data_IF_393759852003
#
_entry.id   IF_393759852003
#
_cell.length_a   1.000
_cell.length_b   1.000
_cell.length_c   1.000
_cell.angle_alpha   90.00
_cell.angle_beta   90.00
_cell.angle_gamma   90.00
#
_symmetry.space_group_name_H-M   'P 1'
#
loop_
_entity.id
_entity.type
_entity.pdbx_description
1 polymer ?
#
# COMPACT_ATOMS: atom_id res chain seq x y z
N UNK A 1 15.94 47.13 -20.32
CA UNK A 1 15.90 46.26 -19.43
C UNK A 1 14.39 45.49 -18.93
N UNK A 2 13.23 46.53 -19.19
CA UNK A 2 11.94 45.62 -19.58
C UNK A 2 11.76 44.23 -20.53
N UNK A 3 12.04 44.27 -21.16
CA UNK A 3 12.52 42.94 -22.05
C UNK A 3 12.99 42.28 -21.67
N UNK A 4 13.97 42.30 -20.57
CA UNK A 4 15.01 41.47 -19.72
C UNK A 4 13.55 40.68 -18.37
N UNK A 5 13.19 41.85 -18.10
CA UNK A 5 12.09 41.31 -16.96
C UNK A 5 10.89 40.67 -16.87
N UNK A 6 10.70 41.12 -18.57
CA UNK A 6 9.22 40.10 -19.35
C UNK A 6 10.07 38.46 -19.53
N UNK A 7 10.79 38.63 -19.82
CA UNK A 7 11.57 37.12 -20.32
C UNK A 7 11.57 36.85 -18.90
N UNK A 8 12.27 36.53 -18.00
CA UNK A 8 12.81 36.53 -16.44
C UNK A 8 11.23 35.88 -16.07
N UNK A 9 10.14 36.87 -16.08
CA UNK A 9 8.66 36.34 -15.23
C UNK A 9 8.08 35.73 -16.14
N UNK A 10 8.59 35.43 -17.49
CA UNK A 10 7.76 34.30 -17.97
C UNK A 10 8.42 32.60 -17.94
N UNK A 11 10.11 33.21 -17.95
CA UNK A 11 10.23 31.61 -17.56
C UNK A 11 10.01 31.26 -16.02
N UNK A 12 9.76 32.28 -14.43
CA UNK A 12 9.24 31.66 -13.42
C UNK A 12 7.74 31.15 -13.90
N UNK A 13 6.97 31.41 -14.30
CA UNK A 13 5.55 31.40 -14.99
C UNK A 13 5.71 30.30 -15.60
N UNK A 14 6.64 29.50 -16.29
CA UNK A 14 7.02 28.45 -17.06
C UNK A 14 7.52 27.15 -15.87
N UNK A 15 8.13 28.31 -14.72
CA UNK A 15 8.43 26.71 -13.97
C UNK A 15 7.19 26.59 -12.64
N UNK A 16 6.10 27.18 -12.69
CA UNK A 16 5.29 26.59 -11.98
C UNK A 16 4.24 25.20 -11.99
N UNK A 17 4.55 24.62 -13.56
CA UNK A 17 4.26 23.75 -13.91
C UNK A 17 4.33 22.29 -13.86
N UNK A 18 5.69 21.84 -12.86
CA UNK A 18 6.00 20.02 -12.40
C UNK A 18 4.89 19.67 -11.59
N UNK A 19 3.90 18.94 -12.28
CA UNK A 19 2.96 17.91 -11.60
C UNK A 19 3.97 16.92 -11.22
N UNK A 20 4.62 17.27 -9.64
CA UNK A 20 5.35 16.07 -9.08
C UNK A 20 3.34 15.24 -8.76
N UNK A 21 3.86 13.98 -9.03
CA UNK A 21 2.73 13.02 -9.21
C UNK A 21 3.55 12.37 -8.41
N UNK A 22 2.98 11.90 -7.16
CA UNK A 22 3.56 10.86 -5.94
C UNK A 22 3.57 9.69 -5.98
N UNK A 23 2.84 8.62 -7.27
CA UNK A 23 2.79 7.50 -7.61
C UNK A 23 3.70 7.25 -9.15
N UNK A 24 4.08 6.27 -9.30
CA UNK A 24 4.22 5.63 -10.26
C UNK A 24 3.42 4.00 -10.02
N UNK A 25 2.36 4.49 -10.33
CA UNK A 25 1.48 3.20 -10.21
C UNK A 25 1.05 2.11 -12.17
N UNK A 26 1.30 0.59 -11.59
CA UNK A 26 1.36 -0.38 -12.80
C UNK A 26 -0.23 -0.57 -12.46
N UNK A 27 -0.89 -0.73 -13.61
CA UNK A 27 -2.41 -0.97 -13.72
C UNK A 27 -2.54 -2.11 -14.43
N UNK A 28 -3.21 -3.52 -13.98
CA UNK A 28 -3.22 -4.49 -14.71
C UNK A 28 -4.60 -4.84 -14.27
N UNK A 29 -5.63 -5.01 -14.93
CA UNK A 29 -6.90 -5.78 -15.34
C UNK A 29 -7.52 -7.13 -15.97
N UNK A 30 -7.75 -7.96 -15.21
CA UNK A 30 -7.70 -9.10 -15.69
C UNK A 30 -9.20 -9.12 -15.80
N UNK A 31 -9.94 -9.29 -17.08
CA UNK A 31 -11.29 -9.74 -16.95
C UNK A 31 -11.69 -11.32 -17.77
N UNK A 32 -10.97 -12.04 -17.33
CA UNK A 32 -10.45 -13.55 -18.39
C UNK A 32 -12.47 -14.14 -17.32
N UNK A 33 -12.60 -13.85 -16.30
CA UNK A 33 -13.63 -15.10 -15.32
C UNK A 33 -14.94 -14.25 -16.13
N UNK A 34 -14.81 -12.30 -16.79
CA UNK A 34 -16.26 -12.15 -17.43
C UNK A 34 -16.31 -12.73 -18.63
N UNK A 35 -17.77 -13.10 -19.01
CA UNK A 35 -18.08 -13.87 -20.18
C UNK A 35 -18.27 -12.20 -20.98
N UNK A 36 -17.57 -11.20 -21.37
CA UNK A 36 -17.92 -10.32 -21.93
C UNK A 36 -17.27 -10.31 -23.45
N UNK A 37 -18.34 -10.05 -24.64
CA UNK A 37 -17.89 -9.84 -25.99
C UNK A 37 -17.23 -8.53 -26.47
N UNK A 38 -16.88 -7.41 -24.77
CA UNK A 38 -16.26 -6.40 -25.20
C UNK A 38 -14.60 -6.30 -24.27
N UNK A 39 -13.87 -6.78 -24.96
CA UNK A 39 -12.65 -6.61 -24.65
C UNK A 39 -11.98 -5.15 -25.18
N UNK A 40 -12.54 -4.47 -25.20
CA UNK A 40 -11.80 -2.93 -25.32
C UNK A 40 -12.38 -2.37 -23.85
N UNK A 41 -13.60 -2.20 -23.51
CA UNK A 41 -13.89 -2.13 -22.20
C UNK A 41 -13.11 -2.08 -20.93
N UNK A 42 -12.24 -3.66 -21.03
CA UNK A 42 -11.32 -3.87 -19.86
C UNK A 42 -9.73 -3.22 -20.29
N UNK A 43 -9.61 -2.93 -21.77
CA UNK A 43 -8.28 -1.96 -21.71
C UNK A 43 -8.26 -0.54 -21.64
N UNK A 44 -9.83 0.23 -21.97
CA UNK A 44 -10.20 1.47 -21.52
C UNK A 44 -10.00 1.62 -20.01
N UNK A 45 -10.74 0.28 -19.07
CA UNK A 45 -10.66 0.59 -17.65
C UNK A 45 -9.36 0.80 -17.32
N UNK A 46 -8.48 -0.34 -17.50
CA UNK A 46 -7.14 -0.25 -16.88
C UNK A 46 -6.36 1.12 -17.37
N UNK A 47 -6.85 1.98 -18.89
CA UNK A 47 -6.35 3.08 -18.95
C UNK A 47 -6.53 4.27 -18.13
N UNK A 48 -7.95 4.23 -17.83
CA UNK A 48 -8.85 5.38 -16.80
C UNK A 48 -8.44 5.43 -15.17
N UNK A 49 -8.11 4.28 -15.07
CA UNK A 49 -7.30 4.02 -13.55
C UNK A 49 -6.01 4.32 -13.60
N UNK A 50 -5.18 3.54 -14.57
CA UNK A 50 -3.69 4.19 -14.54
C UNK A 50 -3.91 5.39 -14.67
N UNK A 51 -4.33 6.17 -15.66
CA UNK A 51 -4.32 7.51 -15.12
C UNK A 51 -4.91 8.14 -13.98
N UNK A 52 -5.79 7.56 -13.92
CA UNK A 52 -6.29 8.40 -12.39
C UNK A 52 -5.38 8.16 -11.29
N UNK A 53 -4.55 7.03 -11.08
CA UNK A 53 -3.77 7.01 -10.10
C UNK A 53 -2.41 7.97 -10.01
N UNK A 54 -1.92 7.85 -11.67
CA UNK A 54 -0.62 8.93 -12.08
C UNK A 54 -0.43 10.19 -12.25
N UNK A 55 -1.96 10.62 -12.77
CA UNK A 55 -1.95 11.82 -13.06
C UNK A 55 -2.56 12.78 -12.46
N UNK A 56 -3.12 12.21 -11.34
CA UNK A 56 -3.71 13.27 -10.07
C UNK A 56 -2.50 13.33 -8.71
N UNK A 57 -2.74 14.67 -7.91
CA UNK A 57 -2.01 15.07 -6.89
C UNK A 57 -2.89 14.62 -6.02
N UNK A 58 -1.90 13.35 -5.17
CA UNK A 58 -3.12 12.79 -4.06
C UNK A 58 -2.49 13.76 -2.56
N UNK A 59 -1.40 14.09 -2.41
CA UNK A 59 -1.16 15.17 -1.10
C UNK A 59 -0.33 16.33 -1.58
N UNK A 60 0.03 17.41 -0.58
CA UNK A 60 0.45 19.04 -0.59
C UNK A 60 1.44 18.48 -0.74
N UNK A 61 3.05 17.35 -0.88
CA UNK A 61 4.23 16.96 -0.99
C UNK A 61 4.50 16.77 -2.18
N UNK A 62 5.93 17.35 -2.41
CA UNK A 62 6.34 17.21 -3.97
C UNK A 62 7.29 15.99 -4.20
N UNK A 63 7.69 15.63 -4.94
CA UNK A 63 8.54 14.40 -5.47
C UNK A 63 9.28 14.42 -6.66
N UNK A 64 10.40 14.23 -7.05
CA UNK A 64 11.54 13.64 -7.89
C UNK A 64 10.84 12.64 -9.02
N UNK A 65 11.19 13.21 -9.78
CA UNK A 65 10.86 11.79 -10.98
C UNK A 65 10.99 10.27 -10.05
N UNK A 66 12.56 10.19 -9.48
CA UNK A 66 12.72 8.79 -8.90
C UNK A 66 12.55 8.42 -7.67
N UNK A 67 11.98 9.89 -6.68
CA UNK A 67 11.17 9.69 -5.74
C UNK A 67 9.59 9.13 -5.67
N UNK A 68 9.12 8.73 -7.04
CA UNK A 68 7.65 8.62 -7.21
C UNK A 68 7.74 7.16 -6.48
N UNK A 69 6.50 6.95 -5.93
CA UNK A 69 6.47 5.72 -4.70
C UNK A 69 5.65 4.74 -5.70
N UNK A 70 6.53 3.77 -6.21
CA UNK A 70 6.13 2.79 -7.47
C UNK A 70 5.11 1.55 -6.62
N UNK A 71 4.05 1.66 -7.04
CA UNK A 71 3.04 0.63 -6.82
C UNK A 71 2.49 -0.25 -8.25
N UNK A 72 1.85 -1.30 -7.55
CA UNK A 72 0.69 -2.14 -8.79
C UNK A 72 -0.57 -2.30 -7.86
N UNK A 73 -1.48 -2.02 -9.26
CA UNK A 73 -2.64 -2.99 -8.87
C UNK A 73 -2.97 -3.86 -9.86
N UNK A 74 -3.40 -5.02 -9.08
CA UNK A 74 -3.72 -6.30 -9.78
C UNK A 74 -5.08 -6.53 -9.84
N UNK A 75 -6.20 -6.22 -10.87
CA UNK A 75 -7.29 -5.97 -10.44
C UNK A 75 -7.85 -6.99 -11.60
N UNK A 76 -8.66 -8.38 -10.64
CA UNK A 76 -9.30 -9.52 -11.00
C UNK A 76 -10.78 -9.18 -11.20
N UNK A 77 -11.36 -9.06 -12.34
CA UNK A 77 -12.76 -8.82 -12.24
C UNK A 77 -13.60 -10.83 -12.10
N UNK A 78 -14.65 -10.51 -11.34
CA UNK A 78 -14.95 -11.81 -10.73
C UNK A 78 -16.36 -12.04 -11.52
N UNK A 79 -17.44 -11.19 -11.11
CA UNK A 79 -18.69 -11.21 -11.84
C UNK A 79 -18.91 -9.97 -12.61
N UNK A 80 -19.80 -9.75 -13.15
CA UNK A 80 -20.86 -8.60 -14.06
C UNK A 80 -22.18 -8.43 -13.59
N UNK A 81 -22.33 -8.86 -12.31
CA UNK A 81 -24.28 -9.15 -12.00
C UNK A 81 -25.10 -8.18 -12.73
N UNK A 82 -24.89 -6.98 -13.44
CA UNK A 82 -25.51 -6.11 -13.97
C UNK A 82 -24.76 -5.13 -15.19
N UNK A 83 -25.11 -4.85 -16.09
CA UNK A 83 -24.43 -4.21 -17.18
C UNK A 83 -23.54 -3.15 -16.69
N UNK A 84 -21.96 -2.88 -16.72
CA UNK A 84 -21.62 -1.79 -16.16
C UNK A 84 -21.22 -1.80 -14.57
N UNK A 85 -21.97 -2.95 -14.74
CA UNK A 85 -21.54 -3.05 -12.68
C UNK A 85 -20.21 -4.40 -12.50
N UNK A 86 -19.23 -4.03 -11.72
CA UNK A 86 -18.22 -5.13 -11.80
C UNK A 86 -18.10 -5.58 -10.46
N UNK A 87 -18.30 -7.05 -10.00
CA UNK A 87 -17.01 -7.48 -8.95
C UNK A 87 -16.01 -7.89 -8.78
N UNK A 88 -14.62 -7.21 -8.35
CA UNK A 88 -13.59 -7.77 -8.09
C UNK A 88 -12.61 -8.09 -6.64
N UNK A 89 -11.50 -8.61 -7.40
CA UNK A 89 -10.80 -8.62 -6.06
C UNK A 89 -9.64 -7.70 -7.02
N UNK A 90 -8.94 -6.79 -6.03
CA UNK A 90 -7.49 -5.71 -6.33
C UNK A 90 -6.28 -6.32 -5.31
N UNK A 91 -5.76 -6.63 -5.88
CA UNK A 91 -4.23 -6.93 -5.08
C UNK A 91 -3.50 -5.52 -4.91
N UNK A 92 -3.01 -5.09 -4.02
CA UNK A 92 -2.08 -3.55 -4.21
C UNK A 92 -1.21 -4.12 -3.39
N UNK A 93 -0.06 -3.63 -4.39
CA UNK A 93 1.62 -3.49 -3.96
C UNK A 93 2.15 -2.30 -3.98
N UNK A 94 3.06 -2.26 -3.21
CA UNK A 94 4.11 -0.86 -2.98
C UNK A 94 5.43 -1.58 -3.18
N UNK A 95 6.57 -0.36 -3.31
CA UNK A 95 7.64 -1.24 -2.95
C UNK A 95 8.47 0.19 -2.68
N UNK A 96 9.56 -0.38 -1.64
CA UNK A 96 10.55 0.75 -1.37
C UNK A 96 12.11 0.04 -1.77
N UNK A 97 12.94 1.11 -2.32
CA UNK A 97 14.28 0.96 -2.67
C UNK A 97 14.88 1.26 -1.65
N UNK A 98 15.56 -0.04 -0.95
CA UNK A 98 16.58 0.20 0.16
C UNK A 98 17.62 1.40 -0.30
N UNK A 99 17.79 2.33 0.19
CA UNK A 99 18.87 2.82 0.34
C UNK A 99 20.71 2.36 0.19
N UNK A 100 21.26 3.00 -1.09
CA UNK A 100 22.42 2.38 -1.91
C UNK A 100 23.07 1.26 -2.46
N UNK A 101 21.54 0.56 -2.69
CA UNK A 101 21.26 -0.78 -3.56
C UNK A 101 20.44 -0.61 -4.55
N UNK A 102 19.98 -1.53 -5.80
CA UNK A 102 19.09 -2.04 -6.50
C UNK A 102 18.08 -2.50 -6.05
N UNK A 103 17.79 -2.91 -4.73
CA UNK A 103 17.38 -4.04 -3.99
C UNK A 103 15.84 -3.19 -3.95
N UNK A 104 14.50 -3.28 -4.40
CA UNK A 104 13.50 -3.18 -3.76
C UNK A 104 12.82 -3.85 -2.61
N UNK A 105 12.14 -3.80 -1.71
CA UNK A 105 11.92 -4.61 -0.82
C UNK A 105 10.17 -3.77 -1.06
N UNK A 106 9.22 -5.00 -1.22
CA UNK A 106 7.97 -4.86 -0.75
C UNK A 106 7.19 -4.30 0.42
N UNK A 107 6.99 -3.09 0.53
CA UNK A 107 6.21 -2.41 1.54
C UNK A 107 5.00 -2.94 2.39
N UNK A 108 4.16 -2.97 1.14
CA UNK A 108 3.20 -3.39 1.08
C UNK A 108 2.22 -4.23 0.49
N UNK A 109 1.55 -5.26 0.84
CA UNK A 109 0.69 -5.60 -0.01
C UNK A 109 -0.47 -6.24 0.97
N UNK A 110 -1.60 -5.83 0.15
CA UNK A 110 -3.03 -6.33 0.90
C UNK A 110 -4.11 -6.86 -0.98
N UNK A 111 -4.81 -8.12 -0.17
CA UNK A 111 -6.11 -8.43 -1.43
C UNK A 111 -6.98 -7.52 -0.65
N UNK A 112 -7.35 -6.77 -1.61
CA UNK A 112 -9.49 -6.47 -1.28
C UNK A 112 -10.15 -8.04 -2.12
N UNK A 113 -11.12 -7.87 -1.18
CA UNK A 113 -11.77 -8.61 -2.31
C UNK A 113 -13.19 -7.97 -2.24
N UNK A 114 -13.77 -7.07 -1.48
CA UNK A 114 -14.74 -6.34 -1.26
C UNK A 114 -15.05 -5.01 -2.15
N UNK A 115 -15.08 -5.67 -3.28
CA UNK A 115 -14.66 -4.15 -4.40
C UNK A 115 -16.35 -4.84 -5.49
N UNK A 116 -17.28 -4.04 -5.53
CA UNK A 116 -18.10 -3.67 -6.67
C UNK A 116 -18.19 -2.21 -6.70
N UNK A 117 -18.12 -2.50 -8.16
CA UNK A 117 -17.95 -0.57 -8.59
C UNK A 117 -18.67 -0.63 -9.97
N UNK A 118 -19.00 0.39 -10.63
CA UNK A 118 -19.94 0.77 -11.76
C UNK A 118 -18.73 1.51 -12.72
N UNK A 119 -18.80 0.72 -14.37
CA UNK A 119 -17.86 1.71 -14.78
C UNK A 119 -18.32 1.31 -16.27
N UNK A 120 -18.34 2.64 -16.75
CA UNK A 120 -18.82 3.18 -18.09
C UNK A 120 -17.14 4.07 -19.33
N UNK A 121 -17.24 3.52 -20.31
CA UNK A 121 -16.63 4.30 -21.65
C UNK A 121 -17.08 6.16 -21.19
N UNK A 122 -18.46 6.08 -21.05
CA UNK A 122 -19.09 7.21 -21.19
C UNK A 122 -19.01 8.00 -20.21
N UNK A 123 -18.59 7.51 -18.92
CA UNK A 123 -18.06 8.47 -17.35
C UNK A 123 -16.71 8.81 -17.11
N UNK A 124 -16.19 9.95 -17.25
CA UNK A 124 -14.97 10.16 -16.82
C UNK A 124 -14.71 10.02 -15.16
N UNK A 125 -13.23 9.22 -14.69
CA UNK A 125 -13.10 9.18 -13.37
C UNK A 125 -13.06 10.09 -12.63
N UNK A 126 -13.96 10.58 -12.37
CA UNK A 126 -13.72 12.01 -11.36
C UNK A 126 -13.70 11.53 -9.69
N UNK A 127 -12.77 12.74 -9.14
CA UNK A 127 -12.34 12.49 -7.41
C UNK A 127 -12.89 13.99 -7.02
N UNK A 128 -13.40 14.03 -5.68
CA UNK A 128 -13.47 15.30 -4.71
C UNK A 128 -12.99 15.02 -3.21
N UNK A 129 -12.15 15.61 -2.59
CA UNK A 129 -11.70 15.19 -1.54
C UNK A 129 -12.93 15.48 -0.71
N UNK A 130 -13.47 16.23 -0.29
CA UNK A 130 -14.91 16.11 0.04
C UNK A 130 -16.16 15.71 -0.10
N UNK A 131 -16.31 15.56 -1.13
CA UNK A 131 -17.35 14.32 -1.90
C UNK A 131 -17.63 13.60 -2.21
N UNK A 132 -18.36 12.32 -2.04
CA UNK A 132 -17.98 11.28 -2.83
C UNK A 132 -19.10 10.85 -4.10
N UNK A 133 -17.96 10.86 -4.85
CA UNK A 133 -18.15 10.75 -6.93
C UNK A 133 -18.83 9.07 -6.96
N UNK A 134 -17.73 7.98 -6.59
CA UNK A 134 -17.87 6.59 -6.91
C UNK A 134 -17.42 5.84 -6.14
N UNK A 135 -17.83 4.78 -5.88
CA UNK A 135 -16.79 3.77 -4.99
C UNK A 135 -15.41 3.27 -5.77
N UNK A 136 -15.55 3.11 -7.50
CA UNK A 136 -14.48 3.16 -8.03
C UNK A 136 -13.41 4.32 -7.50
N UNK A 137 -13.83 5.23 -7.38
CA UNK A 137 -12.79 6.64 -7.15
C UNK A 137 -12.25 6.22 -6.02
N UNK A 138 -13.69 6.26 -5.29
CA UNK A 138 -12.86 6.34 -3.94
C UNK A 138 -12.47 5.32 -3.19
N UNK A 139 -12.35 3.88 -3.53
CA UNK A 139 -11.47 3.01 -3.50
C UNK A 139 -9.78 3.11 -4.08
N UNK A 140 -9.45 3.38 -5.31
CA UNK A 140 -8.63 4.29 -5.55
C UNK A 140 -7.85 5.54 -4.93
N UNK A 141 -8.91 6.14 -4.34
CA UNK A 141 -8.17 7.14 -3.75
C UNK A 141 -8.02 6.95 -2.28
N UNK A 142 -8.43 6.15 -1.43
CA UNK A 142 -8.29 5.35 -0.78
C UNK A 142 -6.85 4.60 -0.21
N UNK A 143 -6.58 3.59 -1.31
CA UNK A 143 -5.31 2.82 -1.34
C UNK A 143 -3.97 3.82 -1.73
N UNK A 144 -4.15 4.79 -2.60
CA UNK A 144 -3.14 5.87 -3.30
C UNK A 144 -2.91 6.71 -1.99
N UNK A 145 -3.73 6.97 -0.64
CA UNK A 145 -3.18 7.94 0.75
C UNK A 145 -2.96 6.45 1.73
N UNK A 146 -3.14 5.30 1.62
CA UNK A 146 -2.47 4.21 2.86
C UNK A 146 -0.80 3.91 1.74
N UNK A 147 -1.12 4.14 0.14
CA UNK A 147 0.27 3.44 -0.10
C UNK A 147 1.26 4.87 0.46
N UNK A 148 0.83 5.85 0.13
CA UNK A 148 1.82 7.23 0.73
C UNK A 148 1.86 7.49 1.85
N UNK A 149 0.84 6.90 2.80
CA UNK A 149 1.29 6.77 4.09
C UNK A 149 2.23 5.79 4.68
N UNK A 150 2.25 4.98 4.12
CA UNK A 150 3.31 3.53 4.47
C UNK A 150 4.84 4.11 4.03
N UNK A 151 5.00 4.42 2.63
CA UNK A 151 5.88 4.84 2.39
C UNK A 151 6.56 6.02 3.35
N UNK A 152 5.39 6.92 3.73
CA UNK A 152 5.80 8.46 4.77
C UNK A 152 6.55 7.69 5.80
N UNK A 153 5.99 6.46 6.23
CA UNK A 153 6.08 5.78 7.46
C UNK A 153 7.75 5.11 8.01
N UNK A 154 7.66 4.83 6.62
CA UNK A 154 9.51 3.84 6.62
C UNK A 154 10.16 4.80 6.03
N UNK A 155 9.97 6.06 5.71
CA UNK A 155 11.26 7.30 5.77
C UNK A 155 11.26 8.09 6.85
N UNK A 156 10.07 8.04 7.33
CA UNK A 156 10.61 8.90 8.82
C UNK A 156 9.11 8.18 9.97
N UNK A 157 9.65 8.48 11.47
CA UNK A 157 8.95 7.84 12.03
C UNK A 157 7.50 8.79 12.24
N UNK A 158 6.24 7.89 12.01
CA UNK A 158 4.98 7.95 12.01
C UNK A 158 4.38 9.68 11.02
N UNK A 159 5.38 9.25 9.87
CA UNK A 159 5.51 9.69 9.26
C UNK A 159 4.28 10.19 7.95
N UNK A 160 3.32 8.79 8.10
CA UNK A 160 2.10 8.57 7.82
C UNK A 160 0.72 9.39 7.50
N UNK A 161 0.71 9.75 9.21
CA UNK A 161 -0.54 9.81 9.65
C UNK A 161 -1.15 11.23 8.43
N UNK A 162 -0.58 12.48 7.89
CA UNK A 162 -1.76 13.21 7.34
C UNK A 162 -1.94 12.29 6.10
N UNK A 163 -1.30 11.58 5.82
CA UNK A 163 -2.47 10.52 4.74
C UNK A 163 -3.38 9.50 4.95
N UNK A 164 -2.99 9.32 6.28
CA UNK A 164 -4.27 8.41 7.05
C UNK A 164 -5.22 8.93 7.45
N UNK A 165 -5.19 10.30 8.17
CA UNK A 165 -6.24 11.25 7.82
C UNK A 165 -7.05 11.61 6.91
N UNK A 166 -6.34 11.82 5.68
CA UNK A 166 -7.34 11.85 4.30
C UNK A 166 -7.94 10.21 3.73
N UNK A 167 -7.68 9.24 4.17
CA UNK A 167 -7.83 7.73 3.96
C UNK A 167 -9.10 7.80 4.72
N UNK A 168 -8.86 8.39 6.38
CA UNK A 168 -10.06 8.10 7.24
C UNK A 168 -11.50 8.77 7.10
N UNK A 169 -11.34 10.33 5.62
CA UNK A 169 -12.11 11.16 5.54
C UNK A 169 -13.21 9.98 4.24
N UNK A 170 -12.11 9.77 3.35
CA UNK A 170 -12.99 8.90 2.27
C UNK A 170 -13.82 7.88 3.02
N UNK A 171 -13.17 6.65 3.74
CA UNK A 171 -13.59 5.76 4.58
C UNK A 171 -15.06 6.20 5.13
N UNK A 172 -14.94 7.69 5.65
CA UNK A 172 -16.42 7.79 6.17
C UNK A 172 -17.49 8.28 5.24
N UNK A 173 -16.96 9.28 4.25
CA UNK A 173 -17.60 9.57 2.84
C UNK A 173 -18.46 8.35 2.40
N UNK A 174 -17.67 7.36 2.21
CA UNK A 174 -17.89 6.12 1.75
C UNK A 174 -18.77 5.37 2.12
N UNK A 175 -18.43 4.93 3.31
CA UNK A 175 -19.40 3.99 4.88
C UNK A 175 -20.92 5.13 4.57
N UNK A 176 -21.39 6.20 4.38
CA UNK A 176 -21.95 6.89 4.80
C UNK A 176 -22.98 7.45 3.36
N UNK A 177 -22.23 7.69 2.21
CA UNK A 177 -22.78 7.74 0.70
C UNK A 177 -23.11 6.59 0.20
N UNK A 178 -22.01 5.79 -0.09
CA UNK A 178 -21.92 4.44 -0.51
C UNK A 178 -22.22 3.54 0.40
N UNK A 179 -23.16 3.56 1.42
CA UNK A 179 -23.50 2.42 2.03
C UNK A 179 -24.14 1.30 1.05
N UNK A 180 -24.32 0.88 -0.21
CA UNK A 180 -24.29 -0.34 -0.67
C UNK A 180 -23.40 -1.08 -0.83
N UNK A 181 -21.86 -0.71 -0.85
CA UNK A 181 -21.12 -1.04 -1.20
C UNK A 181 -20.30 -1.65 0.05
N UNK A 182 -20.10 -3.06 -0.01
CA UNK A 182 -18.99 -3.57 0.91
C UNK A 182 -17.72 -3.13 1.38
N UNK A 183 -16.97 -3.55 2.64
CA UNK A 183 -15.54 -3.09 2.62
C UNK A 183 -15.27 -1.69 3.24
N UNK A 184 -16.08 -1.11 3.92
CA UNK A 184 -15.68 0.38 3.90
C UNK A 184 -16.36 0.34 6.00
N UNK A 185 -17.20 -0.53 6.09
CA UNK A 185 -17.91 -0.90 7.81
C UNK A 185 -17.12 -1.67 8.61
N UNK A 186 -17.06 -1.42 9.93
CA UNK A 186 -16.61 -2.55 10.59
C UNK A 186 -17.43 -3.62 10.71
N UNK A 187 -18.57 -4.02 10.46
CA UNK A 187 -19.44 -4.91 10.63
C UNK A 187 -19.55 -5.90 9.18
N UNK A 188 -18.66 -5.88 8.46
CA UNK A 188 -18.73 -6.23 7.28
C UNK A 188 -17.63 -7.74 7.48
N UNK A 189 -16.44 -7.15 8.18
CA UNK A 189 -15.82 -8.12 7.51
C UNK A 189 -14.48 -7.86 8.75
N UNK A 190 -13.29 -8.95 9.62
CA UNK A 190 -12.09 -8.43 10.14
C UNK A 190 -11.27 -8.59 9.43
N UNK A 191 -11.37 -8.33 7.51
CA UNK A 191 -10.22 -7.79 7.36
C UNK A 191 -10.57 -6.99 5.87
N UNK A 192 -10.78 -5.73 5.96
CA UNK A 192 -11.60 -4.57 4.59
C UNK A 192 -10.93 -3.68 5.31
N UNK A 193 -10.65 -2.41 4.23
CA UNK A 193 -10.25 -1.12 4.12
C UNK A 193 -10.64 -0.06 5.67
N UNK A 194 -11.86 -0.80 6.23
CA UNK A 194 -11.64 0.07 7.21
C UNK A 194 -11.39 -0.11 8.59
N UNK A 195 -11.01 -1.65 8.45
CA UNK A 195 -10.09 -2.02 9.76
C UNK A 195 -8.52 -2.05 9.22
N UNK A 196 -8.09 -2.08 8.18
CA UNK A 196 -6.92 -2.02 7.63
C UNK A 196 -6.43 -0.30 7.91
N UNK A 197 -7.25 0.61 8.31
CA UNK A 197 -6.73 2.34 8.16
C UNK A 197 -6.82 1.93 9.76
N UNK A 198 -8.08 1.43 10.38
CA UNK A 198 -8.18 1.44 12.09
C UNK A 198 -6.69 1.46 12.37
N UNK A 199 -6.42 -0.20 11.95
CA UNK A 199 -5.20 -0.36 12.53
C UNK A 199 -3.99 0.63 12.34
N UNK A 200 -3.70 0.76 11.44
CA UNK A 200 -2.67 2.09 11.25
C UNK A 200 -3.07 3.39 11.81
N UNK A 201 -3.45 3.89 12.86
CA UNK A 201 -4.32 5.13 13.18
C UNK A 201 -4.68 4.87 14.81
N UNK A 202 -5.08 3.62 15.70
CA UNK A 202 -4.96 2.85 16.74
C UNK A 202 -3.63 2.91 17.48
N UNK A 203 -3.63 3.83 18.43
CA UNK A 203 -2.47 3.96 19.33
C UNK A 203 -1.44 2.93 19.73
N UNK A 204 -2.70 1.74 19.80
CA UNK A 204 -2.03 0.41 20.26
C UNK A 204 -1.03 -0.25 19.51
N UNK A 205 -1.09 0.66 17.83
CA UNK A 205 -0.57 -0.07 17.01
C UNK A 205 0.49 0.64 16.78
N UNK A 206 0.74 2.01 17.31
CA UNK A 206 2.22 2.50 17.49
C UNK A 206 3.44 1.69 17.15
N UNK A 207 3.43 0.66 18.09
CA UNK A 207 5.07 -0.49 17.86
C UNK A 207 5.25 -1.10 16.43
N UNK A 208 3.98 -1.08 15.59
CA UNK A 208 4.32 -1.72 14.22
C UNK A 208 4.41 -0.31 13.23
N UNK A 209 3.82 0.90 13.12
CA UNK A 209 4.34 1.82 12.22
C UNK A 209 5.70 2.50 12.71
N UNK A 210 6.12 2.18 13.78
CA UNK A 210 7.55 2.58 14.34
C UNK A 210 8.68 1.40 13.94
N UNK A 211 7.91 0.65 14.24
CA UNK A 211 8.61 -1.05 13.26
C UNK A 211 9.02 -0.71 12.17
N UNK A 212 8.10 -0.65 11.14
CA UNK A 212 8.10 0.04 9.39
C UNK A 212 9.10 0.79 9.48
N UNK A 213 9.15 1.94 10.12
CA UNK A 213 10.57 2.78 10.05
C UNK A 213 11.60 1.83 10.37
N UNK A 214 12.16 1.40 11.34
CA UNK A 214 13.06 0.95 12.00
C UNK A 214 13.62 -0.59 10.96
N UNK A 215 12.20 -1.10 10.39
CA UNK A 215 12.76 -2.22 9.51
C UNK A 215 13.68 -1.40 8.56
N UNK A 216 12.93 -0.75 7.41
CA UNK A 216 13.92 0.07 6.64
C UNK A 216 14.59 0.43 6.57
N UNK A 217 14.66 1.81 7.43
CA UNK A 217 15.87 2.93 7.85
C UNK A 217 17.31 2.22 8.52
N UNK A 218 16.75 1.20 9.63
CA UNK A 218 17.60 0.72 10.56
C UNK A 218 17.99 -1.22 9.97
N UNK A 219 17.30 -1.51 9.59
CA UNK A 219 17.52 -2.59 9.02
C UNK A 219 18.20 -3.22 7.70
N UNK A 220 16.99 -2.85 6.18
CA UNK A 220 17.32 -3.11 4.97
C UNK A 220 18.00 -2.08 4.95
N UNK A 221 18.12 -0.87 4.91
CA UNK A 221 18.91 0.40 4.49
C UNK A 221 20.94 -0.13 5.24
N UNK A 222 20.39 -0.68 6.34
CA UNK A 222 22.39 -0.82 7.17
C UNK A 222 22.42 -2.52 6.80
N UNK A 223 21.66 -3.24 6.17
CA UNK A 223 21.89 -4.71 5.84
C UNK A 223 23.21 -5.15 5.51
N UNK A 224 23.84 -4.14 4.13
CA UNK A 224 24.62 -4.31 3.33
C UNK A 224 26.01 -3.84 4.02
N UNK A 225 26.29 -2.84 4.85
CA UNK A 225 26.90 -2.36 5.78
C UNK A 225 27.25 -2.79 7.09
N UNK A 226 26.25 -3.65 7.71
CA UNK A 226 26.22 -4.38 8.88
C UNK A 226 25.28 -4.85 9.39
N UNK A 227 25.04 -6.57 8.89
CA UNK A 227 24.04 -7.37 8.66
C UNK A 227 23.95 -7.86 10.10
N UNK A 228 24.70 -8.33 10.99
CA UNK A 228 24.30 -8.47 12.47
C UNK A 228 23.65 -7.67 13.26
N UNK A 229 24.40 -5.95 13.38
CA UNK A 229 23.37 -5.22 13.73
C UNK A 229 21.49 -5.44 13.16
N UNK A 230 21.73 -4.77 11.76
CA UNK A 230 20.46 -5.18 11.39
C UNK A 230 19.73 -6.35 11.79
N UNK A 231 20.00 -7.36 11.79
CA UNK A 231 19.60 -8.88 12.03
C UNK A 231 18.71 -8.45 13.63
N UNK A 232 19.87 -7.98 14.86
CA UNK A 232 19.66 -7.74 15.74
C UNK A 232 18.26 -6.65 15.97
N UNK A 233 17.87 -5.50 15.20
CA UNK A 233 17.33 -4.79 15.14
C UNK A 233 15.99 -5.53 14.65
N UNK A 234 16.13 -6.14 13.40
CA UNK A 234 14.92 -6.81 12.95
C UNK A 234 14.20 -7.63 14.23
N UNK A 235 14.74 -8.76 14.57
CA UNK A 235 14.66 -9.17 15.96
C UNK A 235 13.74 -8.42 17.42
N UNK A 236 14.13 -7.37 17.11
CA UNK A 236 13.31 -6.43 17.93
C UNK A 236 12.15 -5.94 17.73
N UNK A 237 12.05 -5.35 16.50
CA UNK A 237 10.99 -5.63 15.62
C UNK A 237 10.11 -6.85 15.54
N UNK A 238 10.62 -7.82 15.61
CA UNK A 238 10.17 -9.15 15.63
C UNK A 238 8.85 -9.30 17.12
N UNK A 239 9.29 -9.61 17.24
CA UNK A 239 9.28 -9.32 19.40
C UNK A 239 7.89 -8.32 19.66
N UNK A 240 8.33 -7.04 18.76
CA UNK A 240 6.95 -5.82 18.90
C UNK A 240 6.29 -6.42 18.38
N UNK A 241 6.04 -6.59 17.28
CA UNK A 241 5.02 -7.45 16.62
C UNK A 241 4.59 -9.00 17.12
N UNK A 242 5.62 -9.42 17.41
CA UNK A 242 4.74 -10.31 18.35
C UNK A 242 3.94 -10.10 19.79
N UNK A 243 4.24 -9.22 20.53
CA UNK A 243 3.39 -8.77 21.51
C UNK A 243 2.19 -8.27 20.81
N UNK A 244 1.91 -7.52 19.41
CA UNK A 244 1.12 -6.90 19.40
C UNK A 244 -0.26 -7.75 18.75
N UNK A 245 0.68 -8.55 17.76
CA UNK A 245 -0.45 -9.99 17.36
C UNK A 245 -1.17 -10.82 18.81
N UNK A 246 -0.35 -11.34 19.81
CA UNK A 246 -0.52 -11.43 21.20
C UNK A 246 -2.21 -10.87 21.70
N UNK A 247 -1.42 -9.30 21.68
CA UNK A 247 -2.89 -8.00 21.62
C UNK A 247 -4.40 -8.13 20.94
N UNK A 248 -3.47 -8.41 20.02
CA UNK A 248 -5.00 -7.86 18.99
C UNK A 248 -4.37 -9.49 17.69
N UNK A 249 -4.61 -10.41 17.61
CA UNK A 249 -4.93 -11.18 16.91
C UNK A 249 -5.74 -11.11 16.12
N UNK A 250 -5.26 -11.60 14.90
CA UNK A 250 -6.36 -11.37 13.31
C UNK A 250 -5.99 -9.84 12.22
N UNK A 251 -5.27 -8.85 13.17
CA UNK A 251 -5.49 -7.40 12.72
C UNK A 251 -5.28 -7.43 11.21
N UNK A 252 -5.70 -6.82 10.16
CA UNK A 252 -6.12 -6.63 9.19
C UNK A 252 -4.47 -6.51 8.75
N UNK A 253 -3.90 -5.20 9.33
CA UNK A 253 -2.71 -4.55 8.71
C UNK A 253 -1.34 -5.53 9.10
N UNK A 254 -1.11 -6.75 9.83
CA UNK A 254 -0.64 -7.66 10.28
C UNK A 254 -0.71 -8.94 9.55
N UNK A 255 -1.79 -8.97 8.45
CA UNK A 255 -1.81 -9.97 7.97
C UNK A 255 -0.86 -9.55 6.55
N UNK A 256 -1.27 -8.21 6.04
CA UNK A 256 -0.94 -7.59 5.38
C UNK A 256 1.04 -7.57 5.31
N UNK A 257 1.01 -7.14 6.49
CA UNK A 257 2.60 -7.14 6.71
C UNK A 257 3.14 -8.52 6.41
N UNK A 258 2.63 -9.96 7.09
CA UNK A 258 3.62 -11.03 6.48
C UNK A 258 2.84 -11.56 4.81
N UNK A 259 2.06 -11.11 4.60
CA UNK A 259 1.62 -11.29 2.87
C UNK A 259 2.99 -10.51 1.85
N UNK A 260 3.41 -9.23 3.02
CA UNK A 260 4.54 -8.57 2.05
C UNK A 260 6.30 -9.34 2.68
N UNK A 261 6.66 -9.19 3.37
CA UNK A 261 7.15 -9.70 4.60
C UNK A 261 7.89 -11.51 5.05
N UNK A 262 7.24 -12.15 4.86
CA UNK A 262 7.24 -13.46 5.03
C UNK A 262 8.50 -14.05 4.19
N UNK A 263 8.90 -13.83 2.85
CA UNK A 263 10.00 -14.19 2.04
C UNK A 263 11.62 -13.57 2.44
N UNK A 264 11.11 -11.82 2.48
CA UNK A 264 12.35 -11.22 3.19
C UNK A 264 12.96 -11.59 4.49
N UNK A 265 12.10 -11.71 5.32
CA UNK A 265 12.40 -12.06 6.49
C UNK A 265 12.61 -13.73 6.63
N UNK A 266 12.64 -14.75 6.04
CA UNK A 266 12.99 -15.78 5.69
C UNK A 266 14.52 -15.42 4.89
N UNK A 267 14.74 -14.90 4.19
CA UNK A 267 15.96 -14.54 3.23
C UNK A 267 16.86 -14.18 4.04
N UNK A 268 17.02 -13.03 5.15
CA UNK A 268 17.33 -12.39 5.76
C UNK A 268 17.93 -13.39 6.98
N UNK A 269 17.04 -14.48 7.74
CA UNK A 269 17.51 -15.05 9.09
C UNK A 269 18.20 -16.47 8.31
N UNK A 270 18.06 -16.61 7.19
CA UNK A 270 18.41 -18.05 6.21
C UNK A 270 20.05 -18.00 6.37
N UNK A 271 21.01 -16.76 6.82
CA UNK A 271 22.28 -16.68 6.98
C UNK A 271 22.61 -15.95 8.29
N UNK A 272 21.71 -16.22 9.16
CA UNK A 272 22.04 -15.74 10.36
C UNK A 272 23.07 -16.96 11.85
N UNK A 273 23.44 -16.11 12.63
CA UNK A 273 23.57 -17.39 13.84
C UNK A 273 22.92 -18.43 14.15
N UNK A 274 22.90 -19.24 14.99
CA UNK A 274 21.93 -20.43 15.00
C UNK A 274 20.89 -19.87 16.29
N UNK A 275 21.65 -18.91 16.81
CA UNK A 275 20.33 -18.47 17.81
C UNK A 275 19.24 -17.49 17.57
N UNK A 276 20.35 -16.54 16.55
CA UNK A 276 19.21 -15.83 16.16
C UNK A 276 18.50 -16.58 14.89
N UNK A 277 18.20 -17.68 14.40
CA UNK A 277 17.52 -18.52 13.75
C UNK A 277 16.93 -18.88 14.20
N UNK A 278 16.94 -19.66 15.41
CA UNK A 278 15.81 -19.98 16.33
C UNK A 278 15.05 -19.27 16.78
N UNK A 279 15.48 -17.96 17.60
CA UNK A 279 14.30 -17.21 18.02
C UNK A 279 13.74 -16.39 16.53
N UNK A 280 14.34 -16.38 15.41
CA UNK A 280 13.05 -15.81 14.42
C UNK A 280 12.27 -16.93 14.08
N UNK A 281 12.54 -18.19 14.14
CA UNK A 281 11.62 -18.88 13.89
C UNK A 281 10.97 -19.01 14.50
N UNK A 282 11.04 -19.12 16.29
CA UNK A 282 9.77 -19.08 17.43
C UNK A 282 8.81 -18.15 17.18
N UNK A 283 9.32 -17.05 17.03
CA UNK A 283 8.43 -15.70 16.33
C UNK A 283 7.40 -15.74 15.49
N UNK A 284 8.50 -16.30 14.32
CA UNK A 284 7.43 -16.22 12.94
C UNK A 284 6.00 -17.62 13.22
N UNK A 285 6.89 -18.75 13.18
CA UNK A 285 5.88 -19.85 13.83
C UNK A 285 4.93 -19.46 14.44
N UNK A 286 4.89 -18.77 15.26
CA UNK A 286 3.66 -18.00 16.54
C UNK A 286 3.02 -17.38 15.70
N UNK A 287 3.18 -16.14 15.19
CA UNK A 287 2.68 -14.68 14.87
C UNK A 287 2.12 -14.78 13.49
N UNK A 288 2.90 -15.74 12.43
CA UNK A 288 2.23 -16.03 10.87
C UNK A 288 2.41 -17.73 11.02
N UNK A 289 1.36 -18.50 11.19
CA UNK A 289 1.25 -19.87 11.20
C UNK A 289 0.84 -20.36 9.28
N UNK A 290 0.24 -19.27 8.75
CA UNK A 290 0.13 -19.37 7.40
C UNK A 290 1.36 -19.79 6.70
N UNK A 291 2.51 -19.34 6.80
CA UNK A 291 3.71 -19.58 5.96
C UNK A 291 4.85 -20.41 6.79
N UNK A 292 3.89 -21.12 7.78
CA UNK A 292 5.09 -22.00 8.57
C UNK A 292 5.91 -22.92 7.81
N UNK A 293 5.74 -23.06 7.02
CA UNK A 293 6.53 -24.00 5.56
C UNK A 293 7.18 -23.36 5.59
N UNK A 294 7.50 -22.09 4.79
CA UNK A 294 8.48 -21.06 4.59
C UNK A 294 9.17 -20.63 6.11
N UNK A 295 9.16 -20.70 6.91
CA UNK A 295 9.73 -20.52 8.06
C UNK A 295 10.43 -21.71 9.12
N UNK A 296 10.20 -23.44 8.36
CA UNK A 296 11.14 -24.30 8.90
C UNK A 296 12.49 -24.36 7.78
N UNK A 297 12.69 -23.56 6.78
CA UNK A 297 13.74 -23.43 6.40
C UNK A 297 15.27 -22.91 6.96
N UNK A 298 13.86 -21.81 7.76
CA UNK A 298 15.31 -21.39 9.07
C UNK A 298 15.77 -22.38 10.21
N UNK A 299 15.29 -24.02 10.03
CA UNK A 299 15.92 -24.78 11.35
C UNK A 299 16.05 -26.23 10.56
N UNK A 300 16.50 -26.05 9.38
CA UNK A 300 16.27 -27.27 8.38
C UNK A 300 18.23 -27.33 8.20
N UNK A 301 18.49 -28.23 8.31
CA UNK A 301 19.78 -28.84 8.50
C UNK A 301 20.34 -28.77 6.75
#
# INVERSE_FOLDING_TARGET
MAKKILVLLLLCFAASGARAQELQCDVVVNGEQIQSTDQQLFTDMQTRIFEFMNNRRWTNQTYGPDERIKCRLLISLTEMPEIGTFKANVQVVSVRPAYGTGYESVLFSFVDKDWTFQFSDAQPLDYAENNYTSNLSSLLAFYANIIIGMDNDSFGKLGGAPAYDRARSIVNMAASQGAAYPGWKAFESNRNRYWLLDNLQDPQFLPFREGIYTMHRQVLDLMAEKPEQARKAMLGVLQDIQKLQQQKPGSAILRSFFDAKSDELVNMFKTAAPAEKQQAYAILSQTDPTNSSKYELLIAR
#
